data_IF_088373519086
#
_entry.id   IF_088373519086
#
_cell.length_a   1.000
_cell.length_b   1.000
_cell.length_c   1.000
_cell.angle_alpha   90.00
_cell.angle_beta   90.00
_cell.angle_gamma   90.00
#
_symmetry.space_group_name_H-M   'P 1'
#
loop_
_entity.id
_entity.type
_entity.pdbx_description
1 polymer ?
#
# COMPACT_ATOMS: atom_id res chain seq x y z
N UNK A 1 29.96 -8.97 -0.23
CA UNK A 1 29.29 -10.62 -0.08
C UNK A 1 27.58 -10.09 0.64
N UNK A 2 27.83 -9.81 1.64
CA UNK A 2 26.58 -9.36 2.76
C UNK A 2 26.09 -7.96 2.42
N UNK A 3 26.51 -7.28 1.57
CA UNK A 3 25.82 -6.30 0.63
C UNK A 3 25.52 -6.36 -0.59
N UNK A 4 25.98 -7.49 -1.01
CA UNK A 4 25.13 -8.18 -2.66
C UNK A 4 23.96 -8.73 -1.91
N UNK A 5 23.72 -9.57 -0.80
CA UNK A 5 22.58 -10.34 -0.23
C UNK A 5 21.61 -9.37 0.42
N UNK A 6 21.80 -8.21 0.93
CA UNK A 6 20.99 -6.90 1.78
C UNK A 6 20.37 -6.56 0.16
N UNK A 7 20.99 -6.30 -0.56
CA UNK A 7 20.28 -5.86 -2.07
C UNK A 7 19.72 -6.66 -2.35
N UNK A 8 20.19 -7.93 -2.85
CA UNK A 8 19.32 -8.65 -3.95
C UNK A 8 17.81 -9.03 -2.68
N UNK A 9 18.13 -9.35 -1.66
CA UNK A 9 16.99 -9.52 -0.82
C UNK A 9 15.73 -8.14 -0.51
N UNK A 10 16.54 -6.87 -0.64
CA UNK A 10 15.65 -5.64 -0.39
C UNK A 10 15.21 -5.71 -1.67
N UNK A 11 15.63 -5.77 -3.00
CA UNK A 11 15.00 -5.66 -4.20
C UNK A 11 13.82 -6.77 -4.52
N UNK A 12 14.07 -8.04 -4.08
CA UNK A 12 13.13 -8.80 -4.06
C UNK A 12 11.99 -8.60 -2.83
N UNK A 13 12.35 -8.36 -2.08
CA UNK A 13 11.22 -8.02 -1.41
C UNK A 13 10.35 -6.77 -1.72
N UNK A 14 11.11 -5.71 -2.16
CA UNK A 14 10.26 -4.74 -2.71
C UNK A 14 9.53 -5.20 -4.33
N UNK A 15 9.90 -6.32 -4.83
CA UNK A 15 8.82 -6.36 -5.96
C UNK A 15 8.20 -7.22 -5.71
N UNK A 16 8.28 -8.42 -4.85
CA UNK A 16 6.91 -9.28 -4.64
C UNK A 16 5.79 -8.58 -3.71
N UNK A 17 6.55 -7.73 -2.92
CA UNK A 17 5.60 -7.00 -1.94
C UNK A 17 4.69 -5.89 -2.71
N UNK A 18 5.25 -5.41 -3.81
CA UNK A 18 4.65 -4.55 -4.60
C UNK A 18 3.21 -4.90 -5.52
N UNK A 19 3.74 -6.06 -5.96
CA UNK A 19 3.41 -7.39 -6.96
C UNK A 19 1.91 -7.62 -6.43
N UNK A 20 2.29 -7.94 -5.22
CA UNK A 20 1.42 -8.73 -3.77
C UNK A 20 -0.27 -7.37 -4.00
N UNK A 21 0.17 -6.51 -3.58
CA UNK A 21 -0.89 -5.75 -3.22
C UNK A 21 -1.59 -5.28 -5.19
N UNK A 22 -1.02 -4.97 -6.48
CA UNK A 22 -1.58 -5.29 -7.81
C UNK A 22 -3.08 -5.87 -8.24
N UNK A 23 -2.66 -6.88 -7.95
CA UNK A 23 -4.18 -7.34 -8.18
C UNK A 23 -5.11 -7.11 -7.26
N UNK A 24 -5.13 -6.29 -6.25
CA UNK A 24 -6.42 -5.60 -5.82
C UNK A 24 -6.47 -3.94 -5.82
N UNK A 25 -5.44 -3.32 -6.45
CA UNK A 25 -5.34 -2.02 -7.28
C UNK A 25 -6.06 -2.37 -8.11
N UNK A 26 -6.01 -3.20 -9.11
CA UNK A 26 -6.22 -3.38 -10.17
C UNK A 26 -7.87 -3.87 -10.26
N UNK A 27 -8.03 -4.62 -9.49
CA UNK A 27 -9.70 -4.93 -9.18
C UNK A 27 -9.99 -3.69 -8.79
N UNK A 28 -9.54 -3.06 -7.69
CA UNK A 28 -10.01 -1.62 -6.96
C UNK A 28 -10.57 -0.49 -8.18
N UNK A 29 -9.59 -0.78 -9.19
CA UNK A 29 -9.65 0.27 -10.72
C UNK A 29 -10.76 -0.11 -11.33
N UNK A 30 -11.07 -1.58 -11.50
CA UNK A 30 -11.37 -2.06 -12.46
C UNK A 30 -13.56 -1.85 -12.27
N UNK A 31 -13.39 -2.09 -10.88
CA UNK A 31 -14.81 -2.52 -10.42
C UNK A 31 -14.91 -0.85 -9.53
N UNK A 32 -14.29 -0.01 -9.66
CA UNK A 32 -14.40 1.09 -8.81
C UNK A 32 -14.84 1.02 -7.45
N UNK A 33 -14.43 0.04 -6.94
CA UNK A 33 -15.04 -0.31 -5.20
C UNK A 33 -13.79 -1.31 -4.61
N UNK A 34 -14.13 -0.57 -3.80
CA UNK A 34 -13.20 -1.93 -2.50
C UNK A 34 -13.98 -2.12 -1.12
N UNK A 35 -15.74 -2.11 -1.30
CA UNK A 35 -16.15 -2.67 -0.12
C UNK A 35 -16.27 -3.64 0.54
N UNK A 36 -15.24 -4.80 -0.04
CA UNK A 36 -14.96 -6.09 0.61
C UNK A 36 -13.66 -5.98 1.40
N UNK A 37 -12.56 -4.46 1.21
CA UNK A 37 -11.56 -4.32 2.15
C UNK A 37 -11.85 -3.19 3.29
N UNK A 38 -11.40 -3.68 4.58
CA UNK A 38 -11.68 -2.87 5.42
C UNK A 38 -11.22 -1.71 5.72
N UNK A 39 -11.87 -0.64 5.65
CA UNK A 39 -11.25 0.74 6.11
C UNK A 39 -9.94 0.79 7.60
N UNK A 40 -10.63 0.44 7.93
CA UNK A 40 -9.74 0.15 9.59
C UNK A 40 -8.52 -0.38 9.58
N UNK A 41 -8.33 -1.44 8.69
CA UNK A 41 -7.39 -2.11 7.67
C UNK A 41 -6.03 -1.02 7.13
N UNK A 42 -7.26 -0.52 6.11
CA UNK A 42 -5.97 0.55 5.24
C UNK A 42 -5.67 1.35 6.02
N UNK A 43 -6.34 2.11 6.85
CA UNK A 43 -5.49 3.14 7.89
C UNK A 43 -4.49 2.79 8.77
N UNK A 44 -4.89 1.50 9.04
CA UNK A 44 -3.76 0.85 9.90
C UNK A 44 -2.59 0.63 9.18
N UNK A 45 -3.00 0.36 8.14
CA UNK A 45 -1.55 -0.36 7.41
C UNK A 45 -0.94 0.85 6.68
N UNK A 46 -1.23 1.33 6.58
CA UNK A 46 -0.92 2.74 5.97
C UNK A 46 -0.18 4.14 6.76
N UNK A 47 -1.13 3.69 8.42
CA UNK A 47 0.08 4.56 9.51
C UNK A 47 1.44 3.75 9.89
N UNK A 48 1.22 2.03 9.85
CA UNK A 48 1.97 1.22 10.05
C UNK A 48 3.51 1.36 8.67
N UNK A 49 3.08 2.36 7.23
CA UNK A 49 3.89 2.18 6.43
C UNK A 49 4.24 3.27 6.91
N UNK A 50 4.24 4.63 7.43
CA UNK A 50 4.49 6.19 7.69
C UNK A 50 5.98 5.59 8.73
N UNK A 51 4.99 4.79 9.77
CA UNK A 51 6.55 4.40 10.84
C UNK A 51 7.25 4.12 10.13
N UNK A 52 7.17 3.00 9.23
CA UNK A 52 8.50 2.16 8.61
C UNK A 52 8.75 2.82 7.38
N UNK A 53 8.56 3.91 7.33
CA UNK A 53 9.44 5.03 6.34
C UNK A 53 10.36 5.86 7.10
N UNK A 54 9.83 6.06 7.97
CA UNK A 54 10.41 7.02 8.75
C UNK A 54 11.53 6.28 9.71
N UNK A 55 11.44 5.00 10.11
CA UNK A 55 12.49 4.02 10.35
C UNK A 55 13.70 3.52 9.57
N UNK A 56 13.36 3.36 8.45
CA UNK A 56 13.94 3.07 7.30
C UNK A 56 15.20 3.93 6.84
N UNK A 57 14.30 5.76 7.18
CA UNK A 57 15.23 6.84 6.63
C UNK A 57 16.11 7.13 7.91
N UNK A 58 15.84 6.69 8.77
CA UNK A 58 17.05 6.57 10.49
C UNK A 58 17.72 6.08 9.96
N UNK A 59 17.74 4.82 9.89
CA UNK A 59 18.67 3.81 9.61
C UNK A 59 19.49 3.41 8.39
N UNK A 60 19.05 4.22 7.05
CA UNK A 60 19.76 4.30 6.36
C UNK A 60 19.29 3.04 5.31
N UNK A 61 18.16 2.77 5.09
CA UNK A 61 17.52 1.19 4.59
C UNK A 61 16.89 1.75 3.82
N UNK A 62 17.48 2.00 2.34
CA UNK A 62 16.60 2.39 0.75
C UNK A 62 15.64 1.37 0.90
N UNK A 63 15.95 0.18 0.32
CA UNK A 63 14.72 -0.82 0.51
C UNK A 63 13.48 -0.90 1.31
N UNK A 64 13.70 -0.92 2.37
CA UNK A 64 12.86 -0.35 3.14
C UNK A 64 11.94 0.67 3.19
N UNK A 65 12.30 2.15 3.15
CA UNK A 65 11.97 3.21 2.60
C UNK A 65 10.69 2.97 1.23
N UNK A 66 11.86 2.27 0.15
CA UNK A 66 11.46 2.68 -1.06
C UNK A 66 9.86 1.51 -1.23
N UNK A 67 9.64 0.24 -0.78
CA UNK A 67 8.69 -1.04 -0.51
C UNK A 67 7.50 -0.09 0.44
N UNK A 68 7.91 0.55 1.16
CA UNK A 68 6.68 1.13 1.80
C UNK A 68 6.18 2.44 1.09
N UNK A 69 6.78 2.95 0.38
CA UNK A 69 6.11 4.02 -0.21
C UNK A 69 5.47 4.00 -1.26
N UNK A 70 6.01 2.75 -1.81
CA UNK A 70 4.99 2.22 -3.27
C UNK A 70 3.90 1.58 -2.44
N UNK A 71 4.27 0.21 -1.21
CA UNK A 71 2.73 0.17 -0.70
C UNK A 71 1.79 0.78 -0.76
N UNK A 72 2.61 2.39 -0.06
CA UNK A 72 1.60 3.28 0.92
C UNK A 72 1.04 3.96 -0.13
N UNK A 73 1.10 4.36 -1.49
CA UNK A 73 0.75 4.44 -2.78
C UNK A 73 -0.81 3.62 -3.14
N UNK A 74 -0.19 2.44 -3.19
CA UNK A 74 -1.48 1.45 -3.58
C UNK A 74 -2.61 1.64 -2.45
N UNK A 75 -2.38 1.35 -1.39
CA UNK A 75 -3.20 1.44 -0.08
C UNK A 75 -3.87 2.63 -0.07
N UNK A 76 -3.44 3.57 -0.43
CA UNK A 76 -4.04 4.99 -0.51
C UNK A 76 -4.97 5.18 -1.49
N UNK A 77 -4.54 4.56 -2.80
CA UNK A 77 -5.24 4.76 -3.99
C UNK A 77 -7.06 4.03 -3.52
N UNK A 78 -6.39 2.49 -2.96
CA UNK A 78 -7.76 1.79 -2.24
C UNK A 78 -8.45 2.52 -1.66
N UNK A 79 -7.98 2.92 -0.82
CA UNK A 79 -8.99 3.88 0.31
C UNK A 79 -9.44 5.07 -0.56
N UNK A 80 -8.78 5.46 -0.64
CA UNK A 80 -9.47 6.78 -1.56
C UNK A 80 -11.00 5.92 -2.42
N UNK A 81 -10.58 5.16 -3.35
CA UNK A 81 -11.34 4.65 -4.08
C UNK A 81 -12.82 4.03 -3.15
N UNK A 82 -12.31 3.53 -2.34
CA UNK A 82 -12.91 3.04 -1.18
C UNK A 82 -14.07 4.53 -0.27
N UNK A 83 -13.72 5.47 -0.29
CA UNK A 83 -14.20 6.27 0.87
C UNK A 83 -14.97 7.04 -0.71
N UNK A 84 -15.02 7.11 -1.96
CA UNK A 84 -15.53 8.05 -2.78
C UNK A 84 -16.67 7.28 -3.45
N UNK A 85 -16.74 5.72 -3.24
CA UNK A 85 -17.76 4.86 -4.10
C UNK A 85 -18.61 4.67 -2.68
N UNK A 86 -18.28 5.03 -1.61
CA UNK A 86 -19.21 4.71 -0.25
C UNK A 86 -19.91 6.00 -0.36
N UNK A 87 -19.25 7.15 -0.44
CA UNK A 87 -20.24 8.49 -0.55
C UNK A 87 -21.38 8.86 -1.48
N UNK A 88 -20.90 8.05 -2.60
CA UNK A 88 -21.90 8.21 -3.38
C UNK A 88 -22.82 6.95 -3.57
N UNK A 89 -22.59 6.42 -2.77
CA UNK A 89 -23.45 5.14 -2.51
C UNK A 89 -24.82 5.36 -1.61
N UNK A 90 -24.06 6.43 -0.47
CA UNK A 90 -25.05 6.99 0.45
C UNK A 90 -25.93 8.34 0.32
N UNK A 91 -25.11 8.90 -0.98
CA UNK A 91 -26.46 10.17 -1.45
C UNK A 91 -27.42 9.37 -2.66
N UNK A 92 -26.79 8.18 -3.04
CA UNK A 92 -27.81 7.50 -3.80
C UNK A 92 -28.77 7.04 -3.58
N UNK A 93 -28.85 6.62 -1.99
CA UNK A 93 -30.15 6.04 -1.05
C UNK A 93 -30.60 7.50 -1.39
N UNK A 94 -30.28 8.58 -0.89
CA UNK A 94 -31.72 9.74 -0.74
C UNK A 94 -32.24 10.09 -1.77
#
# INVERSE_FOLDING_TARGET
MEEFLIGVLGTAGTVVSTASLMPQVVRTWRTRSASDISAAWLVAALVSMLIWIAYGSLIAAPALVLVNILCFAQCAYILFIKVQTERVSVAGRR
#
